data_IF_772177783783
#
_entry.id   IF_772177783783
#
_cell.length_a   1.000
_cell.length_b   1.000
_cell.length_c   1.000
_cell.angle_alpha   90.00
_cell.angle_beta   90.00
_cell.angle_gamma   90.00
#
_symmetry.space_group_name_H-M   'P 1'
#
loop_
_entity.id
_entity.type
_entity.pdbx_description
1 polymer ?
#
# COMPACT_ATOMS: atom_id res chain seq x y z
N UNK A 1 -17.64 -17.12 11.69
CA UNK A 1 -17.08 -16.02 12.37
C UNK A 1 -16.06 -15.42 11.19
N UNK A 2 -17.01 -14.51 10.71
CA UNK A 2 -16.45 -13.41 9.31
C UNK A 2 -15.18 -12.17 10.57
N UNK A 3 -13.60 -12.73 9.40
CA UNK A 3 -13.21 -11.38 9.87
C UNK A 3 -13.82 -10.45 8.74
N UNK A 4 -13.84 -8.94 9.31
CA UNK A 4 -13.78 -7.63 8.26
C UNK A 4 -12.70 -7.65 7.52
N UNK A 5 -12.63 -7.29 6.17
CA UNK A 5 -11.75 -6.61 5.02
C UNK A 5 -11.79 -5.23 5.94
N UNK A 6 -10.25 -4.84 6.84
CA UNK A 6 -9.56 -4.15 7.33
C UNK A 6 -9.19 -2.99 6.30
N UNK A 7 -9.70 -2.33 5.44
CA UNK A 7 -9.47 -1.09 5.11
C UNK A 7 -8.75 0.10 5.43
N UNK A 8 -7.47 0.25 4.81
CA UNK A 8 -6.20 1.27 5.62
C UNK A 8 -6.33 3.09 5.00
N UNK A 9 -6.57 4.05 5.81
CA UNK A 9 -7.27 5.45 5.31
C UNK A 9 -5.61 5.87 6.33
N UNK A 10 -5.58 6.88 5.20
CA UNK A 10 -3.75 8.05 5.45
C UNK A 10 -4.08 9.03 5.10
N UNK A 11 -4.33 9.97 5.40
CA UNK A 11 -4.42 11.62 4.69
C UNK A 11 -2.95 12.32 5.05
N UNK A 12 -2.37 12.67 3.78
CA UNK A 12 -0.83 12.94 3.72
C UNK A 12 -0.44 12.15 3.11
N UNK A 13 0.45 12.61 1.94
CA UNK A 13 1.81 11.57 1.10
C UNK A 13 2.98 11.98 1.87
N UNK A 14 3.21 11.05 2.83
CA UNK A 14 4.36 10.81 3.58
C UNK A 14 4.36 9.45 3.86
N UNK A 15 5.76 8.30 4.03
CA UNK A 15 5.83 7.44 4.52
C UNK A 15 5.10 7.27 5.72
N UNK A 16 3.94 7.06 6.19
CA UNK A 16 3.14 7.22 7.52
C UNK A 16 3.05 5.52 8.01
N UNK A 17 4.06 5.36 8.81
CA UNK A 17 3.80 4.45 9.97
C UNK A 17 2.69 5.25 10.74
N UNK A 18 1.74 4.53 10.84
CA UNK A 18 0.54 4.31 12.17
C UNK A 18 0.95 5.09 13.33
N UNK A 19 1.09 6.21 13.84
CA UNK A 19 1.54 6.56 14.84
C UNK A 19 0.19 7.16 15.74
N UNK A 20 -0.24 7.67 17.12
CA UNK A 20 -0.74 8.58 17.82
C UNK A 20 0.37 9.74 17.91
N UNK A 21 -0.40 11.31 18.17
CA UNK A 21 0.97 11.85 17.59
C UNK A 21 2.51 12.02 18.84
N UNK A 22 3.24 11.31 17.98
CA UNK A 22 4.63 11.31 19.04
C UNK A 22 5.43 12.70 19.32
N UNK A 23 5.44 12.73 20.53
CA UNK A 23 6.49 13.86 20.55
C UNK A 23 7.80 14.11 20.49
N UNK A 24 8.83 14.60 19.58
CA UNK A 24 10.20 14.47 19.06
C UNK A 24 10.70 13.72 18.01
N UNK A 25 11.57 13.64 17.75
CA UNK A 25 12.23 13.09 16.42
C UNK A 25 12.37 11.42 15.89
N UNK A 26 11.51 11.26 14.60
CA UNK A 26 11.79 9.84 14.45
C UNK A 26 12.57 9.30 13.65
N UNK A 27 13.73 9.10 14.86
CA UNK A 27 15.05 8.20 14.49
C UNK A 27 14.89 6.60 14.48
N UNK A 28 13.61 6.11 15.21
CA UNK A 28 13.10 4.50 15.07
C UNK A 28 13.04 3.43 13.87
N UNK A 29 13.75 2.51 13.66
CA UNK A 29 13.35 1.84 12.55
C UNK A 29 11.82 1.45 12.37
N UNK A 30 11.35 0.43 11.58
CA UNK A 30 9.82 -0.05 11.49
C UNK A 30 10.05 -1.30 12.84
N UNK A 31 11.35 -1.63 13.25
CA UNK A 31 11.45 -3.11 13.96
C UNK A 31 10.94 -2.54 15.75
N UNK A 32 11.62 -1.22 15.77
CA UNK A 32 11.18 -0.78 17.01
C UNK A 32 9.92 -0.37 17.33
N UNK A 33 9.36 0.24 16.35
CA UNK A 33 7.92 0.80 16.21
C UNK A 33 6.69 -0.09 16.19
N UNK A 34 7.34 -1.36 15.92
CA UNK A 34 6.42 -2.20 15.37
C UNK A 34 4.69 -1.77 15.04
N UNK A 35 4.68 -0.83 13.65
CA UNK A 35 3.70 -0.52 13.25
C UNK A 35 2.75 -1.93 12.30
N UNK A 36 1.13 -2.16 12.47
CA UNK A 36 0.50 -2.83 11.69
C UNK A 36 0.23 -2.68 10.28
N UNK A 37 1.08 -1.86 10.08
CA UNK A 37 1.13 -1.14 8.50
C UNK A 37 1.84 -0.27 8.31
N UNK A 38 2.62 -0.39 6.56
CA UNK A 38 3.71 0.72 6.20
C UNK A 38 3.00 0.63 4.64
N UNK A 39 3.28 2.15 4.25
CA UNK A 39 2.56 2.82 3.08
C UNK A 39 3.50 2.48 1.96
N UNK A 40 3.30 2.30 1.30
CA UNK A 40 4.54 3.08 -0.26
C UNK A 40 4.03 4.38 -1.08
N UNK A 41 4.46 4.91 -0.80
CA UNK A 41 4.23 6.44 -1.74
C UNK A 41 4.34 6.02 -2.78
N UNK A 42 3.27 7.30 -3.70
CA UNK A 42 3.28 7.66 -4.92
C UNK A 42 4.80 7.49 -5.62
N UNK A 43 5.39 7.95 -4.91
CA UNK A 43 7.05 8.35 -5.53
C UNK A 43 7.83 6.83 -5.97
N UNK A 44 7.28 5.90 -5.18
CA UNK A 44 7.58 4.73 -5.11
C UNK A 44 6.86 3.81 -6.22
N UNK A 45 5.36 4.29 -6.32
CA UNK A 45 4.48 3.15 -6.99
C UNK A 45 4.34 3.83 -8.61
N UNK A 46 4.58 5.16 -8.94
CA UNK A 46 4.02 5.65 -10.37
C UNK A 46 4.81 5.15 -11.28
N UNK A 47 4.85 4.74 -11.87
CA UNK A 47 5.42 4.20 -13.81
C UNK A 47 5.80 2.81 -13.09
N UNK A 48 5.77 2.36 -12.10
CA UNK A 48 6.71 1.15 -11.24
C UNK A 48 6.21 -0.15 -12.62
N UNK A 49 6.84 -1.15 -13.15
CA UNK A 49 6.52 -1.66 -14.53
C UNK A 49 7.37 -2.03 -15.31
N UNK A 50 7.80 -3.39 -15.86
CA UNK A 50 8.75 -4.04 -16.39
C UNK A 50 9.80 -3.60 -15.67
N UNK A 51 11.11 -3.19 -16.52
CA UNK A 51 12.34 -3.39 -15.73
C UNK A 51 12.66 -2.17 -15.07
N UNK A 52 11.48 -1.65 -14.58
CA UNK A 52 11.45 -0.48 -14.09
C UNK A 52 12.77 -0.64 -12.57
N UNK A 53 14.24 -0.09 -12.45
CA UNK A 53 15.13 0.24 -11.37
C UNK A 53 14.89 0.25 -10.03
N UNK A 54 13.30 0.94 -9.55
CA UNK A 54 13.46 1.11 -8.19
C UNK A 54 12.49 -0.42 -7.66
N UNK A 55 12.33 -1.42 -8.82
CA UNK A 55 11.57 -2.49 -8.72
C UNK A 55 12.22 -3.33 -7.17
N UNK A 56 13.67 -3.36 -7.31
CA UNK A 56 14.36 -4.46 -6.32
C UNK A 56 14.31 -3.75 -5.10
N UNK A 57 14.06 -2.21 -5.10
CA UNK A 57 13.89 -1.32 -3.83
C UNK A 57 12.65 -1.78 -3.13
N UNK A 58 11.62 -1.66 -4.37
CA UNK A 58 10.22 -1.64 -3.43
C UNK A 58 10.03 -3.06 -3.14
N UNK A 59 10.30 -4.61 -4.09
CA UNK A 59 10.71 -5.79 -3.80
C UNK A 59 11.28 -6.16 -1.87
N UNK A 60 12.18 -5.45 -1.97
CA UNK A 60 13.25 -5.66 -1.14
C UNK A 60 12.55 -4.56 0.62
N UNK A 61 11.76 -3.95 0.59
CA UNK A 61 10.85 -3.33 1.34
C UNK A 61 9.35 -4.34 1.86
N UNK A 62 8.94 -4.64 0.73
CA UNK A 62 7.42 -5.31 1.05
C UNK A 62 8.14 -6.44 1.58
N UNK A 63 9.25 -7.28 1.01
CA UNK A 63 9.80 -8.60 2.22
C UNK A 63 10.27 -8.03 3.49
N UNK A 64 10.89 -7.06 3.47
CA UNK A 64 11.27 -6.85 4.72
C UNK A 64 10.49 -6.23 5.96
N UNK A 65 9.18 -5.72 5.15
CA UNK A 65 7.81 -5.48 6.17
C UNK A 65 7.31 -7.01 6.38
N UNK A 66 6.99 -7.89 4.88
CA UNK A 66 6.41 -8.80 5.93
C UNK A 66 7.31 -10.19 6.78
N UNK A 67 8.62 -10.11 6.76
CA UNK A 67 9.35 -10.45 7.71
C UNK A 67 9.41 -10.01 8.77
N UNK A 68 8.92 -8.38 9.49
CA UNK A 68 8.61 -7.89 10.62
C UNK A 68 6.77 -8.16 10.96
N UNK A 69 5.96 -8.98 10.28
CA UNK A 69 4.68 -9.35 9.97
C UNK A 69 4.37 -8.12 9.88
N UNK A 70 4.31 -6.84 9.19
CA UNK A 70 3.39 -5.45 8.84
C UNK A 70 2.83 -5.28 7.46
N UNK A 71 1.86 -5.17 7.47
CA UNK A 71 1.21 -5.53 6.40
C UNK A 71 1.61 -4.21 4.88
N UNK A 72 1.42 -4.23 4.24
CA UNK A 72 2.29 -3.41 3.16
C UNK A 72 0.94 -2.46 2.58
N UNK A 73 0.97 -1.46 2.07
CA UNK A 73 0.02 -0.17 1.42
C UNK A 73 0.07 -0.02 0.05
N UNK A 74 0.23 -0.05 -0.57
CA UNK A 74 0.88 0.73 -2.33
C UNK A 74 -0.05 1.92 -2.48
N UNK A 75 0.51 3.12 -2.44
CA UNK A 75 -0.72 4.51 -3.00
C UNK A 75 0.37 5.02 -4.15
N UNK A 76 -0.81 5.30 -4.76
CA UNK A 76 -1.17 6.60 -5.60
C UNK A 76 -1.09 5.42 -7.36
N UNK A 77 -2.09 4.36 -7.25
CA UNK A 77 -1.93 3.26 -8.57
C UNK A 77 -3.07 4.15 -9.60
N UNK A 78 -2.56 4.21 -10.75
CA UNK A 78 -3.08 5.18 -11.44
C UNK A 78 -3.40 3.85 -13.04
N UNK A 79 -2.30 2.91 -13.01
CA UNK A 79 -2.45 2.36 -14.09
C UNK A 79 -2.94 0.96 -13.39
N UNK A 80 -3.51 0.08 -14.93
CA UNK A 80 -3.49 -1.07 -14.73
C UNK A 80 -2.00 -1.82 -14.73
N UNK A 81 -0.86 -1.71 -15.07
CA UNK A 81 0.07 -1.82 -15.15
C UNK A 81 1.06 -2.02 -13.37
N UNK A 82 0.80 -0.59 -12.94
CA UNK A 82 1.11 -0.57 -11.79
C UNK A 82 0.46 -1.23 -10.54
N UNK A 83 -0.77 -1.35 -11.33
CA UNK A 83 -2.11 -2.69 -10.38
C UNK A 83 -1.41 -4.10 -10.35
N UNK A 84 -0.84 -4.53 -11.46
CA UNK A 84 -0.36 -5.92 -11.71
C UNK A 84 0.95 -5.96 -11.34
N UNK A 85 2.16 -5.11 -11.21
CA UNK A 85 3.22 -5.11 -10.69
C UNK A 85 2.99 -4.90 -9.20
N UNK A 86 2.50 -4.47 -8.61
CA UNK A 86 2.63 -4.16 -7.15
C UNK A 86 1.52 -5.36 -6.24
N UNK A 87 0.81 -5.68 -6.97
CA UNK A 87 -0.28 -7.29 -6.96
C UNK A 87 0.88 -8.25 -6.71
N UNK A 88 1.63 -8.36 -7.70
CA UNK A 88 3.00 -9.70 -8.06
C UNK A 88 3.85 -9.36 -6.97
N UNK A 89 3.96 -8.32 -6.15
CA UNK A 89 5.28 -8.14 -5.33
C UNK A 89 4.76 -8.63 -4.14
N UNK A 90 3.46 -8.63 -3.90
CA UNK A 90 2.56 -9.52 -2.73
C UNK A 90 2.40 -8.14 -1.77
N UNK A 91 1.94 -6.96 -2.41
CA UNK A 91 1.13 -5.76 -1.83
C UNK A 91 0.02 -6.48 -1.15
N UNK A 92 -0.08 -5.69 0.09
CA UNK A 92 -1.87 -6.24 1.01
C UNK A 92 -2.89 -5.70 0.78
N UNK A 93 -2.41 -4.24 0.38
CA UNK A 93 -3.92 -3.21 0.35
C UNK A 93 -3.16 -2.12 -1.13
N UNK A 94 -4.06 -1.79 -1.54
CA UNK A 94 -3.88 -0.32 -2.59
C UNK A 94 -5.07 0.41 -2.63
N UNK A 95 -4.37 2.10 -2.76
CA UNK A 95 -4.85 3.03 -3.33
C UNK A 95 -4.37 3.62 -4.09
N UNK A 96 -5.34 4.34 -5.19
CA UNK A 96 -5.25 4.97 -6.54
C UNK A 96 -6.38 5.21 -7.34
N UNK A 97 -6.16 6.35 -8.10
CA UNK A 97 -7.21 6.77 -9.30
C UNK A 97 -7.83 5.62 -9.75
N UNK A 98 -6.95 4.49 -10.11
CA UNK A 98 -7.34 3.16 -11.02
C UNK A 98 -8.29 2.12 -10.22
N UNK A 99 -8.00 2.07 -8.89
CA UNK A 99 -8.87 1.38 -8.16
C UNK A 99 -10.44 1.91 -7.52
N UNK A 100 -10.08 3.26 -7.68
CA UNK A 100 -11.19 4.51 -7.37
C UNK A 100 -10.78 5.63 -7.04
N UNK A 101 -11.75 6.79 -7.60
CA UNK A 101 -11.40 8.30 -6.88
C UNK A 101 -12.18 8.35 -5.43
N UNK A 102 -11.46 9.13 -4.72
CA UNK A 102 -11.50 9.96 -3.17
C UNK A 102 -13.49 10.24 -3.69
N UNK A 103 -13.98 9.61 -2.40
CA UNK A 103 -15.37 9.81 -2.41
C UNK A 103 -15.94 9.98 -0.87
N UNK A 104 -17.09 11.42 -0.75
CA UNK A 104 -17.24 11.47 0.63
C UNK A 104 -17.84 9.96 1.35
N UNK A 105 -17.75 9.06 0.98
CA UNK A 105 -18.26 7.51 1.35
C UNK A 105 -17.34 6.64 0.69
N UNK A 106 -18.01 5.04 1.50
CA UNK A 106 -16.70 3.73 1.02
C UNK A 106 -17.69 3.73 -0.45
N UNK A 107 -16.94 3.94 -1.09
CA UNK A 107 -17.51 3.40 -3.30
C UNK A 107 -16.32 2.27 -2.90
N UNK A 108 -16.97 1.43 -4.22
CA UNK A 108 -16.43 0.15 -4.60
C UNK A 108 -15.08 0.13 -5.30
N UNK A 109 -14.41 -0.85 -5.62
CA UNK A 109 -13.66 -0.80 -6.62
C UNK A 109 -14.22 -0.23 -7.99
N UNK A 110 -13.31 0.19 -9.44
CA UNK A 110 -13.24 0.11 -10.30
C UNK A 110 -13.36 -1.12 -10.76
N UNK A 111 -14.66 -2.14 -12.18
CA UNK A 111 -14.67 -2.87 -12.20
C UNK A 111 -13.44 -3.48 -12.94
N UNK A 112 -12.59 -3.16 -13.40
CA UNK A 112 -11.34 -3.25 -13.93
C UNK A 112 -10.34 -3.63 -12.92
N UNK A 113 -10.20 -2.68 -11.94
CA UNK A 113 -9.41 -3.22 -10.93
C UNK A 113 -9.58 -4.53 -9.87
N UNK A 114 -11.26 -4.86 -9.91
CA UNK A 114 -11.37 -5.84 -9.13
C UNK A 114 -11.46 -7.65 -9.93
N UNK A 115 -11.30 -7.16 -11.30
CA UNK A 115 -11.16 -8.44 -12.03
C UNK A 115 -9.60 -8.80 -11.82
N UNK A 116 -9.08 -7.71 -11.98
CA UNK A 116 -7.17 -7.65 -11.91
C UNK A 116 -6.63 -7.96 -10.28
N UNK A 117 -7.58 -7.95 -9.40
CA UNK A 117 -6.95 -8.19 -8.11
C UNK A 117 -8.15 -8.93 -7.40
N UNK A 118 -8.25 -10.13 -7.32
CA UNK A 118 -9.62 -10.59 -6.89
C UNK A 118 -9.46 -10.42 -4.62
N UNK A 119 -8.26 -10.85 -4.78
CA UNK A 119 -7.80 -10.22 -2.80
C UNK A 119 -8.00 -9.38 -2.70
N UNK A 120 -8.45 -8.15 -3.21
CA UNK A 120 -8.36 -7.01 -2.91
C UNK A 120 -9.76 -6.65 -2.19
N UNK A 121 -10.58 -7.79 -2.08
CA UNK A 121 -12.21 -7.77 -1.82
C UNK A 121 -12.93 -8.82 -0.29
N UNK A 122 -11.75 -9.26 0.23
CA UNK A 122 -11.75 -10.33 0.92
C UNK A 122 -11.09 -9.54 2.71
#
# INVERSE_FOLDING_TARGET
MLSPVRRCYGRENKLILSFPPAPEPLDASPAELRPDLVKLDRGLIRDLQGDDPRLPLVTALIRYAHDLGIRVVAEGIETEAELRTVAELGVDCGQGYFLGRPAAGLTGLSREAAALWPGLTR
#
